data_IF_746630926486
#
_entry.id   IF_746630926486
#
_cell.length_a   1.000
_cell.length_b   1.000
_cell.length_c   1.000
_cell.angle_alpha   90.00
_cell.angle_beta   90.00
_cell.angle_gamma   90.00
#
_symmetry.space_group_name_H-M   'P 1'
#
loop_
_entity.id
_entity.type
_entity.pdbx_description
1 polymer ?
#
# COMPACT_ATOMS: atom_id res chain seq x y z
N UNK A 1 -4.45 -10.23 -25.63
CA UNK A 1 -5.02 -11.08 -24.64
C UNK A 1 -4.44 -9.66 -23.50
N UNK A 2 -5.28 -8.65 -23.28
CA UNK A 2 -5.00 -8.05 -22.35
C UNK A 2 -4.19 -7.95 -20.81
N UNK A 3 -3.45 -7.89 -20.37
CA UNK A 3 -3.56 -8.38 -18.60
C UNK A 3 -3.68 -7.32 -17.91
N UNK A 4 -4.79 -6.78 -17.54
CA UNK A 4 -5.08 -5.78 -16.64
C UNK A 4 -5.35 -6.25 -15.06
N UNK A 5 -5.28 -7.69 -15.18
CA UNK A 5 -5.46 -8.15 -13.69
C UNK A 5 -4.29 -8.51 -13.09
N UNK A 6 -3.44 -8.30 -12.20
CA UNK A 6 -2.44 -8.47 -11.41
C UNK A 6 -1.72 -8.09 -9.93
N UNK A 7 -1.90 -6.72 -10.15
CA UNK A 7 -1.39 -5.95 -9.03
C UNK A 7 -2.78 -5.34 -7.79
N UNK A 8 -3.90 -5.39 -8.39
CA UNK A 8 -4.60 -5.32 -7.24
C UNK A 8 -4.58 -6.57 -6.04
N UNK A 9 -4.27 -8.09 -6.38
CA UNK A 9 -4.66 -8.86 -5.56
C UNK A 9 -3.47 -9.03 -4.37
N UNK A 10 -2.31 -8.06 -4.56
CA UNK A 10 -1.08 -8.11 -3.29
C UNK A 10 -1.01 -7.06 -1.98
N UNK A 11 -2.28 -6.40 -2.40
CA UNK A 11 -2.31 -5.44 -1.24
C UNK A 11 -3.90 -5.76 -0.26
N UNK A 12 -3.83 -6.52 -0.26
CA UNK A 12 -5.24 -7.16 0.34
C UNK A 12 -5.19 -7.38 1.99
N UNK A 13 -3.65 -7.24 2.60
CA UNK A 13 -3.78 -7.42 4.00
C UNK A 13 -2.36 -7.06 4.44
N UNK A 14 -1.62 -5.61 4.11
CA UNK A 14 -0.77 -4.88 5.02
C UNK A 14 -1.12 -4.12 6.39
N UNK A 15 -1.51 -5.37 7.47
CA UNK A 15 -2.22 -4.76 8.97
C UNK A 15 -0.93 -3.98 9.71
N UNK A 16 -1.03 -2.30 8.99
CA UNK A 16 0.09 -1.45 9.74
C UNK A 16 -0.10 -1.65 10.80
N UNK A 17 0.44 -2.08 11.77
CA UNK A 17 0.24 -2.54 13.27
C UNK A 17 1.22 -0.89 13.73
N UNK A 18 0.48 0.26 13.38
CA UNK A 18 0.80 1.48 14.02
C UNK A 18 0.47 1.17 15.75
N UNK A 19 1.89 1.84 16.31
CA UNK A 19 2.16 1.53 17.66
C UNK A 19 1.91 2.88 18.16
N UNK A 20 0.18 3.09 18.49
CA UNK A 20 -0.61 4.04 18.66
C UNK A 20 0.06 4.48 20.84
N UNK A 21 0.75 5.23 20.61
CA UNK A 21 1.19 6.14 22.04
C UNK A 21 0.57 6.71 22.11
N UNK A 22 -1.09 6.33 23.22
CA UNK A 22 -1.51 7.17 24.22
C UNK A 22 -2.43 8.22 23.43
N UNK A 23 -3.41 7.85 23.72
CA UNK A 23 -4.98 8.30 24.38
C UNK A 23 -5.67 9.26 23.25
N UNK A 24 -6.83 8.88 23.20
CA UNK A 24 -8.06 9.56 23.51
C UNK A 24 -8.99 10.01 22.53
N UNK A 25 -9.93 9.50 22.37
CA UNK A 25 -11.04 10.21 22.13
C UNK A 25 -11.84 11.08 20.77
N UNK A 26 -12.35 10.18 19.66
CA UNK A 26 -13.15 10.68 18.64
C UNK A 26 -12.05 11.44 17.76
N UNK A 27 -11.04 11.97 17.96
CA UNK A 27 -9.92 12.18 17.02
C UNK A 27 -9.19 11.54 16.47
N UNK A 28 -8.78 10.14 16.91
CA UNK A 28 -8.04 9.12 16.60
C UNK A 28 -8.44 8.83 15.53
N UNK A 29 -9.45 8.43 14.93
CA UNK A 29 -10.23 8.26 13.54
C UNK A 29 -10.15 8.90 12.82
N UNK A 30 -10.04 10.26 12.75
CA UNK A 30 -9.40 11.03 11.71
C UNK A 30 -7.90 11.30 11.36
N UNK A 31 -7.09 10.94 12.65
CA UNK A 31 -5.51 10.85 12.50
C UNK A 31 -5.33 9.73 11.26
N UNK A 32 -5.98 8.32 11.99
CA UNK A 32 -5.81 7.17 11.01
C UNK A 32 -6.28 7.36 9.39
N UNK A 33 -7.45 8.58 9.80
CA UNK A 33 -8.31 8.27 8.19
C UNK A 33 -6.74 9.25 6.66
N UNK A 34 -6.38 10.21 7.86
CA UNK A 34 -5.23 11.08 7.29
C UNK A 34 -4.57 10.34 6.83
N UNK A 35 -3.93 9.48 7.49
CA UNK A 35 -2.42 8.74 7.33
C UNK A 35 -3.01 7.58 6.29
N UNK A 36 -4.16 6.86 6.12
CA UNK A 36 -4.37 6.01 5.40
C UNK A 36 -4.73 6.78 3.87
N UNK A 37 -5.15 8.29 3.86
CA UNK A 37 -5.10 9.27 2.82
C UNK A 37 -3.79 9.32 1.86
N UNK A 38 -2.88 10.16 3.61
CA UNK A 38 -1.45 10.09 2.72
C UNK A 38 -0.48 8.76 2.17
N UNK A 39 -1.22 7.71 3.42
CA UNK A 39 -0.38 6.30 1.95
C UNK A 39 -1.24 5.88 1.02
N UNK A 40 -2.19 5.97 0.86
CA UNK A 40 -2.78 5.91 -0.92
C UNK A 40 -2.46 6.99 -1.79
N UNK A 41 -2.36 8.26 -1.33
CA UNK A 41 -1.40 8.98 -2.02
C UNK A 41 0.10 8.42 -2.44
N UNK A 42 0.75 8.14 -1.45
CA UNK A 42 1.86 7.88 -1.59
C UNK A 42 1.94 6.76 -2.71
N UNK A 43 0.88 6.18 -2.39
CA UNK A 43 0.93 4.21 -3.63
C UNK A 43 0.63 5.04 -4.87
N UNK A 44 -0.34 5.89 -5.40
CA UNK A 44 -0.60 6.72 -6.37
C UNK A 44 0.97 6.96 -7.33
N UNK A 45 1.35 8.11 -5.84
CA UNK A 45 2.34 8.66 -6.79
C UNK A 45 3.85 7.78 -7.39
N UNK A 46 4.14 6.32 -6.08
CA UNK A 46 5.47 5.50 -6.35
C UNK A 46 5.10 5.05 -7.59
N UNK A 47 3.62 4.36 -7.76
CA UNK A 47 2.85 3.68 -8.99
C UNK A 47 3.27 4.57 -10.34
N UNK A 48 2.29 5.61 -10.44
CA UNK A 48 2.61 6.82 -11.61
C UNK A 48 4.05 6.94 -11.67
N UNK A 49 5.04 7.14 -10.49
CA UNK A 49 6.67 7.15 -11.20
C UNK A 49 7.04 6.05 -11.52
N UNK A 50 6.58 4.79 -11.22
CA UNK A 50 7.17 3.79 -11.33
C UNK A 50 8.08 2.97 -10.11
N UNK A 51 8.13 3.68 -9.03
CA UNK A 51 9.48 3.56 -8.41
C UNK A 51 9.03 1.95 -7.47
N UNK A 52 10.15 1.13 -8.15
CA UNK A 52 10.04 -0.50 -7.56
C UNK A 52 10.51 -0.02 -5.58
N UNK A 53 11.29 1.01 -5.73
CA UNK A 53 11.99 0.86 -4.10
C UNK A 53 10.61 1.04 -3.30
N UNK A 54 10.42 2.49 -3.51
CA UNK A 54 9.26 3.06 -2.73
C UNK A 54 7.76 1.89 -2.63
N UNK A 55 7.76 1.18 -3.90
CA UNK A 55 6.54 0.05 -3.33
C UNK A 55 6.72 -0.69 -2.12
N UNK A 56 8.43 -0.98 -2.62
CA UNK A 56 9.01 -2.77 -1.50
C UNK A 56 8.83 -1.69 -0.17
N UNK A 57 9.10 -0.53 -0.01
CA UNK A 57 9.25 -0.07 1.26
C UNK A 57 7.98 0.36 2.04
N UNK A 58 6.58 0.80 1.18
CA UNK A 58 5.08 0.80 1.75
C UNK A 58 4.65 -0.78 1.77
N UNK A 59 5.35 -2.17 1.48
CA UNK A 59 4.78 -3.14 2.22
C UNK A 59 5.51 -3.80 2.91
N UNK A 60 5.08 -4.41 3.81
CA UNK A 60 5.31 -5.03 5.60
C UNK A 60 6.60 -5.36 4.72
N UNK A 61 7.75 -5.45 6.20
CA UNK A 61 9.08 -6.23 5.73
C UNK A 61 8.62 -7.77 5.53
N UNK A 62 7.69 -8.24 6.32
CA UNK A 62 6.96 -9.61 6.31
C UNK A 62 6.29 -10.12 5.37
N UNK A 63 5.50 -9.42 4.04
CA UNK A 63 5.52 -9.20 3.29
C UNK A 63 6.12 -9.13 1.99
N UNK A 64 6.96 -8.46 2.38
CA UNK A 64 8.68 -8.59 1.03
C UNK A 64 9.82 -10.56 1.14
N UNK A 65 9.65 -10.68 2.65
CA UNK A 65 10.32 -11.26 3.06
C UNK A 65 9.51 -12.78 2.47
N UNK A 66 8.10 -13.03 2.55
CA UNK A 66 7.16 -14.13 2.26
C UNK A 66 7.34 -13.73 0.63
N UNK A 67 6.91 -13.30 -0.04
CA UNK A 67 6.86 -13.13 -1.88
C UNK A 67 7.97 -13.14 -2.68
N UNK A 68 9.40 -12.44 -1.69
CA UNK A 68 10.12 -12.09 -2.45
C UNK A 68 11.32 -12.23 -1.56
N UNK A 69 11.64 -13.55 -0.78
CA UNK A 69 12.97 -13.38 0.13
C UNK A 69 14.01 -12.46 0.55
N UNK A 70 13.91 -11.40 -0.27
CA UNK A 70 14.56 -10.08 -0.18
C UNK A 70 13.78 -9.23 -0.61
N UNK A 71 14.56 -7.55 -0.13
CA UNK A 71 14.08 -6.34 -0.34
C UNK A 71 14.56 -6.26 -1.46
N UNK A 72 16.36 -6.49 -2.28
CA UNK A 72 16.69 -6.74 -3.28
C UNK A 72 16.33 -7.06 -4.32
N UNK A 73 15.70 -8.39 -4.02
CA UNK A 73 14.58 -9.01 -4.98
C UNK A 73 12.92 -8.37 -5.31
N UNK A 74 12.40 -8.01 -4.26
CA UNK A 74 11.59 -7.18 -4.58
C UNK A 74 11.92 -5.66 -5.55
N UNK A 75 12.77 -4.86 -5.32
CA UNK A 75 12.99 -4.56 -6.06
C UNK A 75 13.10 -4.67 -7.56
N UNK A 76 14.40 -5.40 -7.99
CA UNK A 76 14.25 -6.01 -9.28
C UNK A 76 12.80 -6.35 -10.23
N UNK A 77 12.14 -7.41 -9.05
CA UNK A 77 10.84 -7.54 -9.71
C UNK A 77 9.85 -6.83 -10.08
N UNK A 78 9.32 -5.74 -9.10
CA UNK A 78 8.90 -4.85 -9.47
C UNK A 78 8.95 -4.27 -10.41
N UNK A 79 10.26 -3.70 -10.24
CA UNK A 79 10.51 -2.91 -11.55
C UNK A 79 9.87 -3.36 -12.97
N UNK A 80 10.41 -4.69 -12.83
CA UNK A 80 9.98 -5.04 -14.55
C UNK A 80 8.42 -5.21 -14.75
N UNK A 81 7.45 -5.09 -13.14
CA UNK A 81 6.10 -5.47 -13.44
C UNK A 81 5.44 -3.86 -13.84
N UNK A 82 5.84 -2.76 -12.89
CA UNK A 82 5.76 -1.61 -12.88
C UNK A 82 6.14 -0.93 -15.13
N UNK A 83 7.00 -1.60 -15.28
CA UNK A 83 7.27 -0.96 -16.70
C UNK A 83 6.79 -1.63 -17.26
N UNK A 84 6.20 -3.04 -17.50
CA UNK A 84 5.51 -3.88 -18.37
C UNK A 84 3.98 -3.45 -18.41
N UNK A 85 3.54 -2.91 -16.50
CA UNK A 85 1.98 -2.57 -16.77
C UNK A 85 1.34 -1.03 -17.34
N UNK A 86 2.60 -0.73 -17.74
CA UNK A 86 2.05 0.67 -18.94
C UNK A 86 1.50 1.80 -17.16
N UNK A 87 0.92 2.76 -18.19
CA UNK A 87 0.55 3.83 -16.84
C UNK A 87 -0.58 3.02 -16.09
N UNK A 88 -0.40 3.16 -14.72
CA UNK A 88 -0.94 2.67 -13.41
C UNK A 88 -2.60 3.53 -13.52
N UNK A 89 -3.57 3.27 -13.63
CA UNK A 89 -4.52 3.61 -12.86
C UNK A 89 -4.33 4.63 -11.26
N UNK A 90 -5.09 5.76 -10.87
CA UNK A 90 -5.13 6.59 -9.63
C UNK A 90 -6.13 5.76 -8.84
N UNK A 91 -5.60 5.16 -7.54
CA UNK A 91 -6.79 4.98 -6.58
C UNK A 91 -7.27 5.93 -6.29
N UNK A 92 -9.00 5.75 -6.07
CA UNK A 92 -9.45 6.69 -4.94
C UNK A 92 -10.50 6.22 -3.69
N UNK A 93 -10.19 6.86 -2.72
CA UNK A 93 -10.95 6.44 -1.66
C UNK A 93 -11.95 6.35 -2.02
N UNK A 94 -13.00 5.38 -1.79
CA UNK A 94 -14.44 5.71 -1.35
C UNK A 94 -14.82 5.03 -0.09
N UNK A 95 -14.39 4.57 0.61
CA UNK A 95 -14.40 4.24 2.38
C UNK A 95 -13.73 3.74 3.20
N UNK A 96 -13.36 4.42 4.19
CA UNK A 96 -12.35 4.08 5.25
C UNK A 96 -12.91 3.15 6.71
N UNK A 97 -12.87 1.89 6.66
CA UNK A 97 -12.97 1.81 8.27
C UNK A 97 -12.11 1.30 8.99
N UNK A 98 -11.99 1.58 10.17
CA UNK A 98 -11.07 1.92 10.94
C UNK A 98 -11.70 0.94 12.26
N UNK A 99 -10.83 -0.19 12.58
CA UNK A 99 -11.27 -1.27 13.48
C UNK A 99 -10.17 -1.50 14.74
N UNK A 100 -9.72 -0.73 15.48
CA UNK A 100 -9.09 -0.85 16.51
C UNK A 100 -7.37 0.00 16.01
N UNK A 101 -6.54 -1.48 15.48
CA UNK A 101 -5.17 -1.74 14.97
C UNK A 101 -5.32 -1.58 13.43
N UNK A 102 -6.65 -2.06 12.98
CA UNK A 102 -6.26 -2.69 11.21
C UNK A 102 -7.28 -1.42 11.00
N UNK A 103 -7.25 -0.93 9.37
CA UNK A 103 -7.67 -0.37 8.51
C UNK A 103 -8.24 -1.01 7.13
N UNK A 104 -9.24 -1.19 6.59
CA UNK A 104 -10.13 -1.87 5.91
C UNK A 104 -10.45 -0.44 4.52
N UNK A 105 -9.48 -0.33 3.51
CA UNK A 105 -9.82 0.71 2.38
C UNK A 105 -10.50 0.30 1.29
N UNK A 106 -11.84 0.88 0.54
CA UNK A 106 -12.69 0.70 -0.34
C UNK A 106 -11.89 1.90 -1.06
N UNK A 107 -11.37 1.37 -2.55
CA UNK A 107 -10.84 1.60 -3.77
C UNK A 107 -11.46 1.84 -5.17
#
# INVERSE_FOLDING_TARGET
>A
MKPTVAVASILAASVLALSACGGGGDSENSADSEAITGLVGELNRITSEKDAAGFCDVMQPSGVAANFNSRGRCIRETALILEQAGRQPNLNIEEIQVDDDRASVSL
#
